data_IF_933355823307
#
_entry.id   IF_933355823307
#
_cell.length_a   1.000
_cell.length_b   1.000
_cell.length_c   1.000
_cell.angle_alpha   90.00
_cell.angle_beta   90.00
_cell.angle_gamma   90.00
#
_symmetry.space_group_name_H-M   'P 1'
#
loop_
_entity.id
_entity.type
_entity.pdbx_description
1 polymer ?
#
# COMPACT_ATOMS: atom_id res chain seq x y z
N UNK A 1 -35.12 23.45 27.30
CA UNK A 1 -35.19 22.74 25.97
C UNK A 1 -33.38 23.20 25.10
N UNK A 2 -32.98 23.81 25.54
CA UNK A 2 -31.67 24.10 24.63
C UNK A 2 -30.40 23.39 25.30
N UNK A 3 -30.13 22.51 26.59
CA UNK A 3 -29.43 21.55 26.96
C UNK A 3 -29.23 20.23 26.19
N UNK A 4 -30.86 19.65 25.49
CA UNK A 4 -30.98 18.54 25.22
C UNK A 4 -30.16 18.36 23.20
N UNK A 5 -30.38 19.87 22.25
CA UNK A 5 -30.07 20.81 21.37
C UNK A 5 -28.28 20.55 21.10
N UNK A 6 -27.76 20.89 22.21
CA UNK A 6 -26.76 21.10 22.51
C UNK A 6 -26.11 19.36 23.04
N UNK A 7 -26.40 18.34 23.39
CA UNK A 7 -25.75 17.36 23.45
C UNK A 7 -25.93 16.01 21.96
N UNK A 8 -27.45 16.67 21.74
CA UNK A 8 -27.43 16.11 20.39
C UNK A 8 -25.89 16.68 19.39
N UNK A 9 -25.93 17.81 19.19
CA UNK A 9 -24.95 18.32 18.33
C UNK A 9 -23.46 18.09 18.73
N UNK A 10 -23.02 17.81 20.09
CA UNK A 10 -21.96 17.14 20.74
C UNK A 10 -21.37 15.84 20.14
N UNK A 11 -22.95 15.28 20.00
CA UNK A 11 -22.46 13.77 19.83
C UNK A 11 -22.50 13.30 18.46
N UNK A 12 -23.45 14.01 17.37
CA UNK A 12 -23.06 14.51 16.51
C UNK A 12 -21.58 14.40 15.74
N UNK A 13 -20.71 15.54 16.63
CA UNK A 13 -20.14 15.80 16.37
C UNK A 13 -18.73 14.64 16.90
N UNK A 14 -18.89 13.37 18.04
CA UNK A 14 -18.36 12.63 18.22
C UNK A 14 -18.25 12.10 17.15
N UNK A 15 -19.55 11.34 16.76
CA UNK A 15 -19.87 9.90 15.67
C UNK A 15 -18.98 10.63 14.29
N UNK A 16 -19.06 11.74 13.95
CA UNK A 16 -18.54 12.65 12.71
C UNK A 16 -16.85 12.12 13.25
N UNK A 17 -16.83 12.36 13.91
CA UNK A 17 -14.94 12.41 14.26
C UNK A 17 -14.63 11.07 14.67
N UNK A 18 -15.26 10.16 14.81
CA UNK A 18 -15.23 8.51 15.31
C UNK A 18 -15.31 8.31 13.61
N UNK A 19 -16.50 8.42 13.01
CA UNK A 19 -16.27 8.08 11.53
C UNK A 19 -14.83 8.23 10.65
N UNK A 20 -14.63 9.38 10.61
CA UNK A 20 -13.48 10.13 10.06
C UNK A 20 -12.16 9.38 10.68
N UNK A 21 -12.02 9.17 12.25
CA UNK A 21 -10.89 8.30 12.64
C UNK A 21 -11.00 6.44 12.12
N UNK A 22 -12.24 6.20 11.59
CA UNK A 22 -12.09 4.80 11.29
C UNK A 22 -11.49 4.68 9.41
N UNK A 23 -11.95 5.98 8.95
CA UNK A 23 -11.74 6.03 7.47
C UNK A 23 -10.41 6.29 7.25
N UNK A 24 -9.28 7.16 8.02
CA UNK A 24 -8.16 7.37 7.96
C UNK A 24 -7.16 5.78 8.19
N UNK A 25 -7.72 5.17 9.52
CA UNK A 25 -7.07 3.95 9.53
C UNK A 25 -7.26 2.60 8.68
N UNK A 26 -8.47 2.99 8.36
CA UNK A 26 -8.93 1.71 6.58
C UNK A 26 -7.96 2.29 5.71
N UNK A 27 -7.51 3.90 5.35
CA UNK A 27 -7.15 4.06 4.37
C UNK A 27 -5.33 3.74 4.55
N UNK A 28 -4.72 3.69 6.14
CA UNK A 28 -3.16 3.63 6.67
C UNK A 28 -3.66 1.88 5.98
N UNK A 29 -4.22 1.16 6.36
CA UNK A 29 -3.97 -0.51 6.54
C UNK A 29 -4.03 -0.92 4.38
N UNK A 30 -5.32 0.13 4.12
CA UNK A 30 -4.38 -0.72 2.50
C UNK A 30 -3.34 0.19 2.20
N UNK A 31 -3.01 1.10 2.15
CA UNK A 31 -1.54 1.50 1.80
C UNK A 31 -0.64 1.19 2.19
N UNK A 32 -0.53 0.07 3.88
CA UNK A 32 0.48 -0.50 4.41
C UNK A 32 0.27 -2.05 3.67
N UNK A 33 -0.89 -2.14 2.96
CA UNK A 33 -1.18 -4.00 2.81
C UNK A 33 -0.09 -3.88 1.12
N UNK A 34 -0.65 -2.51 0.38
CA UNK A 34 -0.06 -2.12 -0.87
C UNK A 34 1.48 -2.54 -0.93
N UNK A 35 1.72 -1.45 -0.35
CA UNK A 35 2.97 -0.96 0.14
C UNK A 35 4.02 -2.45 0.44
N UNK A 36 3.42 -3.48 1.23
CA UNK A 36 3.83 -4.88 1.67
C UNK A 36 4.02 -5.34 0.40
N UNK A 37 2.96 -5.59 -0.28
CA UNK A 37 2.64 -5.94 -1.60
C UNK A 37 4.13 -5.93 -2.46
N UNK A 38 3.89 -4.57 -2.90
CA UNK A 38 4.68 -4.12 -3.91
C UNK A 38 6.60 -4.36 -3.38
N UNK A 39 6.63 -4.35 -2.06
CA UNK A 39 7.82 -4.68 -1.47
C UNK A 39 8.39 -6.15 -1.45
N UNK A 40 7.37 -7.01 -1.23
CA UNK A 40 7.71 -8.42 -1.84
C UNK A 40 7.43 -8.82 -2.67
N UNK A 41 7.09 -8.25 -4.10
CA UNK A 41 6.99 -8.40 -5.49
C UNK A 41 8.98 -8.02 -5.96
N UNK A 42 9.26 -6.84 -5.11
CA UNK A 42 10.86 -6.15 -5.62
C UNK A 42 11.45 -7.09 -4.94
N UNK A 43 11.23 -7.86 -3.72
CA UNK A 43 12.34 -8.79 -3.24
C UNK A 43 12.26 -10.09 -3.96
N UNK A 44 10.97 -10.75 -4.29
CA UNK A 44 11.19 -11.96 -5.21
C UNK A 44 11.59 -11.76 -6.78
N UNK A 45 11.62 -10.50 -7.17
CA UNK A 45 12.61 -10.12 -8.41
C UNK A 45 13.66 -10.27 -8.10
N UNK A 46 14.31 -9.75 -7.00
CA UNK A 46 15.82 -9.45 -6.81
C UNK A 46 16.20 -10.90 -6.60
N UNK A 47 15.57 -11.60 -5.67
CA UNK A 47 16.03 -12.98 -5.57
C UNK A 47 16.30 -14.33 -6.80
N UNK A 48 15.36 -13.55 -7.79
CA UNK A 48 14.60 -14.36 -8.84
C UNK A 48 15.90 -13.87 -9.97
N UNK A 49 16.45 -12.87 -10.18
CA UNK A 49 17.53 -12.10 -10.85
C UNK A 49 18.99 -12.58 -10.53
N UNK A 50 19.08 -12.90 -9.18
CA UNK A 50 20.44 -14.03 -9.29
C UNK A 50 20.52 -15.29 -10.21
N UNK A 51 19.24 -16.12 -10.61
CA UNK A 51 19.14 -17.54 -11.21
C UNK A 51 18.59 -17.38 -12.45
N UNK A 52 17.67 -16.46 -12.65
CA UNK A 52 16.74 -16.26 -14.17
C UNK A 52 17.07 -15.49 -14.85
N UNK A 53 16.81 -15.52 -15.84
CA UNK A 53 16.96 -14.02 -16.98
C UNK A 53 15.88 -13.19 -16.94
N UNK A 54 16.11 -12.15 -17.36
CA UNK A 54 14.70 -11.00 -17.09
C UNK A 54 13.23 -11.32 -17.84
N UNK A 55 13.56 -11.86 -19.10
CA UNK A 55 12.47 -12.56 -19.64
C UNK A 55 11.74 -13.96 -19.09
N UNK A 56 12.61 -14.74 -18.18
CA UNK A 56 12.09 -15.51 -17.28
C UNK A 56 11.46 -15.14 -16.04
N UNK A 57 11.31 -13.94 -15.64
CA UNK A 57 11.00 -13.52 -14.73
C UNK A 57 9.85 -12.86 -14.89
N UNK A 58 10.13 -12.41 -15.67
CA UNK A 58 8.63 -11.92 -16.53
C UNK A 58 7.64 -13.09 -16.93
N UNK A 59 7.76 -14.14 -17.27
CA UNK A 59 6.98 -14.92 -17.58
C UNK A 59 6.30 -15.36 -15.91
N UNK A 60 7.36 -15.84 -14.74
CA UNK A 60 7.29 -16.67 -13.59
C UNK A 60 5.71 -15.56 -13.24
N UNK A 61 6.31 -14.29 -13.08
CA UNK A 61 5.65 -13.30 -12.24
C UNK A 61 4.42 -12.61 -13.05
N UNK A 62 4.42 -13.16 -14.17
CA UNK A 62 2.95 -12.46 -15.00
C UNK A 62 3.54 -11.21 -15.35
N UNK A 63 4.49 -10.45 -15.37
CA UNK A 63 4.93 -9.13 -15.21
C UNK A 63 5.29 -8.28 -16.75
N UNK A 64 5.38 -7.39 -17.23
CA UNK A 64 6.22 -6.72 -17.94
C UNK A 64 7.53 -6.71 -17.67
N UNK A 65 8.53 -7.06 -18.74
CA UNK A 65 9.96 -7.08 -18.68
C UNK A 65 10.44 -5.62 -18.76
N UNK A 66 9.81 -4.55 -18.82
CA UNK A 66 10.04 -3.07 -18.17
C UNK A 66 10.15 -2.92 -16.92
N UNK A 67 9.16 -3.85 -16.15
CA UNK A 67 8.69 -3.65 -15.14
C UNK A 67 9.74 -4.21 -14.35
N UNK A 68 10.13 -5.71 -14.72
CA UNK A 68 11.19 -6.28 -14.13
C UNK A 68 12.82 -5.36 -14.32
N UNK A 69 12.59 -4.26 -15.27
CA UNK A 69 13.75 -3.95 -15.45
C UNK A 69 13.75 -2.56 -14.03
N UNK A 70 12.80 -1.84 -14.43
CA UNK A 70 12.69 -0.93 -13.40
C UNK A 70 12.89 -1.11 -11.69
N UNK A 71 12.00 -2.24 -11.63
CA UNK A 71 12.63 -3.00 -10.36
C UNK A 71 14.14 -3.16 -9.93
N UNK A 72 14.93 -3.61 -11.01
CA UNK A 72 16.55 -3.89 -11.06
C UNK A 72 17.08 -2.86 -10.83
N UNK A 73 16.71 -1.43 -11.78
CA UNK A 73 17.50 -0.33 -11.54
C UNK A 73 17.16 0.17 -10.57
N UNK A 74 16.17 0.16 -10.04
CA UNK A 74 15.35 1.09 -8.67
C UNK A 74 16.84 0.23 -7.61
N UNK A 75 16.98 -0.65 -7.53
CA UNK A 75 17.83 -1.90 -6.61
C UNK A 75 18.94 -1.25 -6.99
N UNK A 76 19.93 -1.57 -7.90
CA UNK A 76 20.81 -1.10 -8.20
C UNK A 76 21.15 0.78 -7.48
N UNK A 77 20.16 1.60 -7.62
CA UNK A 77 20.45 3.09 -7.53
C UNK A 77 20.27 3.50 -5.92
N UNK A 78 19.65 2.16 -4.97
CA UNK A 78 19.61 2.33 -3.40
C UNK A 78 21.07 1.98 -2.79
N UNK A 79 22.02 1.85 -3.89
CA UNK A 79 23.77 1.91 -3.08
C UNK A 79 24.72 2.77 -3.33
#
# INVERSE_FOLDING_TARGET
MHRRVCQIKASEKAEVKYMQTWEEKILIKQEGIAEGRLEEKKELTRKLANKFSIEQIAEILEIDISEVENILKESQNRK
#
